data_IF_255906986698
#
_entry.id   IF_255906986698
#
_cell.length_a   1.000
_cell.length_b   1.000
_cell.length_c   1.000
_cell.angle_alpha   90.00
_cell.angle_beta   90.00
_cell.angle_gamma   90.00
#
_symmetry.space_group_name_H-M   'P 1'
#
loop_
_entity.id
_entity.type
_entity.pdbx_description
1 polymer ?
#
# COMPACT_ATOMS: atom_id res chain seq x y z
N UNK A 1 6.82 16.94 -17.75
CA UNK A 1 6.97 16.03 -16.77
C UNK A 1 7.15 14.34 -17.06
N UNK A 2 7.52 13.73 -16.55
CA UNK A 2 7.86 13.05 -17.10
C UNK A 2 8.15 11.75 -15.97
N UNK A 3 8.58 10.51 -15.27
CA UNK A 3 8.67 10.03 -14.52
C UNK A 3 9.62 10.04 -13.63
N UNK A 4 9.21 10.99 -12.31
CA UNK A 4 10.42 11.03 -11.27
C UNK A 4 11.34 10.09 -10.88
N UNK A 5 12.27 10.41 -11.57
CA UNK A 5 13.80 9.33 -11.69
C UNK A 5 14.52 10.14 -10.41
N UNK A 6 15.03 9.18 -9.17
CA UNK A 6 15.84 9.33 -8.04
C UNK A 6 17.24 9.69 -8.71
N UNK A 7 17.52 11.06 -8.27
CA UNK A 7 18.82 11.97 -8.86
C UNK A 7 20.53 11.21 -7.96
N UNK A 8 19.92 10.47 -7.30
CA UNK A 8 21.29 9.39 -6.41
C UNK A 8 21.40 8.23 -6.82
N UNK A 9 22.51 7.57 -6.96
CA UNK A 9 22.89 6.21 -7.12
C UNK A 9 22.07 5.38 -5.69
N UNK A 10 21.98 3.87 -6.16
CA UNK A 10 21.66 3.13 -5.45
C UNK A 10 22.63 2.87 -4.33
N UNK A 11 22.62 2.48 -2.89
CA UNK A 11 23.47 2.35 -1.60
C UNK A 11 23.82 0.93 -2.19
N UNK A 12 25.37 1.32 -1.49
CA UNK A 12 26.18 0.14 -2.35
C UNK A 12 25.97 -0.97 -1.69
N UNK A 13 25.77 -0.78 -0.43
CA UNK A 13 25.37 -1.92 0.39
C UNK A 13 24.00 -3.16 0.14
N UNK A 14 22.98 -2.35 -0.73
CA UNK A 14 22.28 -3.46 -1.66
C UNK A 14 22.72 -3.69 -2.81
N UNK A 15 23.68 -3.00 -3.14
CA UNK A 15 23.89 -3.67 -4.56
C UNK A 15 24.81 -4.63 -4.45
N UNK A 16 25.85 -4.92 -3.16
CA UNK A 16 27.01 -6.08 -3.17
C UNK A 16 26.34 -6.70 -2.79
N UNK A 17 24.69 -6.74 -1.75
CA UNK A 17 23.92 -7.99 -1.63
C UNK A 17 23.19 -8.27 -2.33
N UNK A 18 22.93 -7.85 -3.51
CA UNK A 18 22.18 -8.60 -4.34
C UNK A 18 23.50 -9.70 -5.14
N UNK A 19 24.58 -8.95 -5.83
CA UNK A 19 25.72 -9.86 -5.98
C UNK A 19 25.95 -10.69 -5.70
N UNK A 20 26.01 -10.58 -4.21
CA UNK A 20 26.43 -11.90 -3.48
C UNK A 20 25.13 -12.86 -3.84
N UNK A 21 23.83 -12.48 -3.58
CA UNK A 21 22.69 -13.65 -3.90
C UNK A 21 22.92 -14.03 -5.33
N UNK A 22 23.30 -13.57 -6.06
CA UNK A 22 23.19 -14.11 -7.11
C UNK A 22 24.67 -14.66 -6.98
N UNK A 23 25.91 -14.82 -6.89
CA UNK A 23 26.97 -15.66 -6.84
C UNK A 23 26.91 -16.73 -5.69
N UNK A 24 26.01 -16.77 -4.69
CA UNK A 24 25.40 -18.02 -4.22
C UNK A 24 23.97 -18.70 -4.66
N UNK A 25 23.65 -18.12 -5.97
CA UNK A 25 22.78 -19.43 -6.71
C UNK A 25 21.15 -18.98 -6.64
N UNK A 26 20.96 -18.09 -5.80
CA UNK A 26 20.01 -17.43 -5.43
C UNK A 26 19.35 -17.48 -6.82
N UNK A 27 19.77 -17.29 -8.07
CA UNK A 27 18.58 -17.37 -9.48
C UNK A 27 17.94 -18.17 -10.18
N UNK A 28 18.59 -19.93 -9.15
CA UNK A 28 18.39 -20.91 -9.94
C UNK A 28 17.32 -21.61 -8.80
N UNK A 29 16.87 -21.02 -7.67
CA UNK A 29 15.91 -21.46 -6.50
C UNK A 29 15.04 -20.85 -6.63
N UNK A 30 13.20 -21.61 -6.82
CA UNK A 30 11.97 -20.62 -6.67
C UNK A 30 12.41 -20.35 -5.20
N UNK A 31 11.14 -18.98 -5.00
CA UNK A 31 11.23 -18.81 -3.53
C UNK A 31 9.83 -19.26 -3.13
N UNK A 32 9.25 -19.31 -2.25
CA UNK A 32 7.98 -19.55 -1.74
C UNK A 32 6.93 -18.45 -2.55
N UNK A 33 6.13 -19.85 -2.55
CA UNK A 33 4.71 -18.43 -3.34
C UNK A 33 4.70 -17.28 -2.27
N UNK A 34 4.34 -17.36 -1.17
CA UNK A 34 4.26 -15.97 -0.35
C UNK A 34 5.80 -14.89 -0.04
N UNK A 35 6.83 -15.27 -0.68
CA UNK A 35 7.88 -14.66 -0.56
C UNK A 35 8.65 -15.66 0.66
N UNK A 36 9.82 -14.56 0.31
CA UNK A 36 11.08 -15.41 1.45
C UNK A 36 10.92 -15.04 2.99
N UNK A 37 10.89 -15.72 3.94
CA UNK A 37 11.53 -15.98 5.48
C UNK A 37 11.76 -14.40 5.65
N UNK A 38 12.89 -14.05 5.04
CA UNK A 38 13.60 -13.34 5.33
C UNK A 38 13.40 -11.58 5.28
N UNK A 39 12.63 -11.81 4.20
CA UNK A 39 12.58 -10.32 3.31
C UNK A 39 11.44 -9.74 4.71
N UNK A 40 10.48 -11.06 4.69
CA UNK A 40 8.86 -10.41 5.33
C UNK A 40 9.54 -10.22 6.73
N UNK A 41 9.88 -10.72 7.43
CA UNK A 41 10.84 -10.43 8.76
C UNK A 41 11.05 -8.85 8.61
N UNK A 42 12.23 -8.45 7.70
CA UNK A 42 12.91 -8.22 7.33
C UNK A 42 12.12 -6.41 6.81
N UNK A 43 10.79 -6.74 6.29
CA UNK A 43 10.08 -6.15 5.73
C UNK A 43 8.91 -5.56 7.40
N UNK A 44 8.30 -6.15 8.04
CA UNK A 44 8.29 -6.13 9.60
C UNK A 44 9.00 -5.27 10.12
N UNK A 45 10.40 -5.99 10.36
CA UNK A 45 11.33 -5.00 11.06
C UNK A 45 11.48 -3.31 10.56
N UNK A 46 11.61 -3.15 9.42
CA UNK A 46 11.43 -2.11 8.60
C UNK A 46 10.14 -0.63 9.27
N UNK A 47 8.83 -1.47 9.14
CA UNK A 47 7.81 -1.15 9.17
C UNK A 47 8.01 -0.48 10.71
N UNK A 48 8.02 -1.06 10.90
CA UNK A 48 8.22 -0.78 13.36
C UNK A 48 9.18 0.10 13.33
N UNK A 49 10.54 -0.05 12.19
CA UNK A 49 11.51 0.68 12.73
C UNK A 49 11.40 2.34 12.42
N UNK A 50 10.15 2.83 11.34
CA UNK A 50 10.42 4.00 10.65
C UNK A 50 8.91 4.14 10.03
N UNK A 51 8.01 3.28 10.74
CA UNK A 51 6.26 3.72 10.61
C UNK A 51 5.71 3.70 12.29
N UNK A 52 6.38 2.65 12.79
CA UNK A 52 6.30 2.74 14.09
C UNK A 52 5.14 1.52 14.39
N UNK A 53 4.83 0.86 13.33
CA UNK A 53 3.31 -0.06 13.64
C UNK A 53 4.10 -1.56 13.71
N UNK A 54 2.90 -2.02 14.40
CA UNK A 54 2.97 -3.86 14.86
C UNK A 54 2.71 -4.84 13.30
N UNK A 55 3.14 -5.15 12.78
CA UNK A 55 2.66 -6.04 11.48
C UNK A 55 3.45 -7.38 11.74
N UNK A 56 2.40 -8.36 11.45
CA UNK A 56 3.60 -10.18 11.59
C UNK A 56 4.08 -10.34 10.15
N UNK A 57 5.00 -10.51 10.18
CA UNK A 57 5.75 -11.02 8.82
C UNK A 57 5.07 -11.58 8.32
N UNK A 58 4.31 -12.60 8.23
CA UNK A 58 3.25 -13.07 7.25
C UNK A 58 2.29 -11.75 6.46
N UNK A 59 1.87 -10.87 7.02
CA UNK A 59 1.09 -9.64 6.46
C UNK A 59 1.89 -8.85 5.26
N UNK A 60 3.44 -9.13 5.34
CA UNK A 60 4.49 -8.32 5.05
C UNK A 60 4.79 -9.20 2.94
N UNK A 61 4.04 -8.47 2.44
CA UNK A 61 4.15 -9.35 0.90
C UNK A 61 4.72 -8.63 0.00
N UNK A 62 6.24 -9.61 -0.36
CA UNK A 62 6.88 -9.36 -1.57
C UNK A 62 6.17 -8.55 -3.26
N UNK A 63 6.05 -7.26 -3.43
CA UNK A 63 6.06 -7.20 -5.20
C UNK A 63 7.10 -6.26 -5.83
N UNK A 64 6.73 -6.75 -7.51
CA UNK A 64 7.87 -6.26 -8.29
C UNK A 64 7.55 -4.93 -8.45
N UNK A 65 7.89 -3.86 -6.96
CA UNK A 65 7.37 -2.38 -7.10
C UNK A 65 5.87 -2.70 -7.01
N UNK A 66 5.70 -1.59 -6.09
CA UNK A 66 4.66 -0.89 -5.73
C UNK A 66 3.09 -1.08 -6.78
N UNK A 67 3.66 -0.53 -7.85
CA UNK A 67 2.16 -1.37 -9.17
C UNK A 67 1.72 -2.60 -9.39
N UNK A 68 3.03 -3.39 -9.02
CA UNK A 68 1.99 -4.85 -8.61
C UNK A 68 1.24 -4.75 -7.56
N UNK A 69 1.96 -4.28 -6.28
CA UNK A 69 1.06 -4.03 -5.07
C UNK A 69 -0.49 -3.56 -5.28
N UNK A 70 -0.56 -2.56 -6.09
CA UNK A 70 -1.83 -1.60 -6.45
C UNK A 70 -2.97 -2.11 -7.17
N UNK A 71 -2.34 -3.30 -7.62
CA UNK A 71 -2.89 -4.00 -9.14
C UNK A 71 -3.89 -5.08 -8.23
N UNK A 72 -2.98 -5.67 -7.67
CA UNK A 72 -3.30 -7.08 -6.55
C UNK A 72 -4.20 -6.27 -5.77
N UNK A 73 -3.94 -5.73 -4.45
CA UNK A 73 -4.98 -4.95 -3.64
C UNK A 73 -6.52 -4.32 -4.36
N UNK A 74 -6.36 -3.75 -5.80
CA UNK A 74 -7.76 -3.62 -6.46
C UNK A 74 -8.44 -4.43 -7.18
N UNK A 75 -8.00 -5.41 -7.42
CA UNK A 75 -8.56 -6.86 -7.76
C UNK A 75 -8.76 -7.50 -6.48
N UNK A 76 -8.33 -7.78 -5.25
CA UNK A 76 -8.79 -8.14 -3.96
C UNK A 76 -9.91 -7.40 -3.59
N UNK A 77 -9.54 -6.35 -3.50
CA UNK A 77 -10.53 -5.69 -2.94
C UNK A 77 -11.70 -4.95 -3.71
N UNK A 78 -11.82 -5.44 -4.57
CA UNK A 78 -13.00 -5.23 -5.32
C UNK A 78 -13.98 -6.69 -5.55
N UNK A 79 -13.64 -7.47 -5.00
CA UNK A 79 -14.02 -9.02 -4.90
C UNK A 79 -14.48 -9.32 -3.40
N UNK A 80 -14.10 -8.20 -2.46
CA UNK A 80 -14.20 -8.72 -0.92
C UNK A 80 -16.31 -9.26 -0.72
N UNK A 81 -16.35 -7.70 -1.00
CA UNK A 81 -18.10 -7.97 -0.65
C UNK A 81 -18.83 -7.56 -1.98
N UNK A 82 -19.84 -8.33 -2.33
CA UNK A 82 -21.15 -8.17 -3.11
C UNK A 82 -21.30 -6.79 -3.22
N UNK A 83 -21.89 -5.83 -4.49
CA UNK A 83 -22.18 -4.54 -4.42
C UNK A 83 -20.72 -3.81 -3.96
N UNK A 84 -19.77 -3.98 -3.25
CA UNK A 84 -19.09 -3.00 -3.36
C UNK A 84 -17.66 -3.18 -4.36
N UNK A 85 -18.07 -2.55 -5.60
CA UNK A 85 -17.29 -2.78 -6.55
C UNK A 85 -16.43 -1.22 -6.92
N UNK A 86 -16.07 -0.48 -6.28
CA UNK A 86 -15.81 0.93 -6.43
C UNK A 86 -14.82 1.41 -6.04
N UNK A 87 -13.49 2.14 -6.53
CA UNK A 87 -12.39 2.06 -5.76
C UNK A 87 -12.65 3.79 -5.29
N UNK A 88 -12.23 4.38 -4.33
CA UNK A 88 -11.89 6.02 -4.06
C UNK A 88 -11.27 6.34 -4.51
N UNK A 89 -10.74 7.69 -5.06
CA UNK A 89 -9.71 7.91 -4.81
C UNK A 89 -9.41 9.28 -4.62
N UNK A 90 -8.74 9.52 -3.47
CA UNK A 90 -8.16 10.83 -3.02
C UNK A 90 -7.45 11.48 -4.06
N UNK A 91 -7.82 12.67 -4.72
CA UNK A 91 -6.95 12.99 -5.79
C UNK A 91 -6.37 14.51 -5.64
N UNK A 92 -5.01 14.61 -5.96
CA UNK A 92 -4.76 13.78 -7.13
C UNK A 92 -3.55 13.19 -6.55
N UNK A 93 -3.47 11.92 -7.69
CA UNK A 93 -3.12 10.78 -7.64
C UNK A 93 -2.26 10.56 -8.75
N UNK A 94 -1.39 9.08 -8.70
CA UNK A 94 -0.71 8.49 -9.95
C UNK A 94 -1.70 7.75 -10.65
N UNK A 95 -1.78 8.45 -12.51
CA UNK A 95 -3.15 8.21 -12.98
C UNK A 95 -2.90 6.65 -13.92
N UNK A 96 -1.71 6.01 -13.86
CA UNK A 96 -1.41 4.46 -14.05
C UNK A 96 -2.24 3.48 -12.92
N UNK A 97 -2.90 4.10 -11.56
CA UNK A 97 -3.69 3.76 -10.92
C UNK A 97 -5.53 3.30 -11.22
N UNK A 98 -5.63 4.52 -12.01
CA UNK A 98 -6.88 5.04 -12.78
C UNK A 98 -6.71 3.84 -13.78
N UNK A 99 -6.04 3.49 -14.39
CA UNK A 99 -6.20 2.76 -15.93
C UNK A 99 -5.54 1.46 -15.57
N UNK A 100 -5.25 1.12 -14.20
CA UNK A 100 -5.79 -0.36 -13.48
C UNK A 100 -6.71 -0.79 -13.08
N UNK A 101 -7.68 0.15 -13.10
CA UNK A 101 -9.07 0.08 -12.73
C UNK A 101 -9.72 -0.56 -13.74
N UNK A 102 -9.57 0.48 -14.91
CA UNK A 102 -10.64 0.45 -15.99
C UNK A 102 -10.04 -0.53 -16.67
N UNK A 103 -8.40 -1.16 -16.76
CA UNK A 103 -8.35 -3.03 -17.46
C UNK A 103 -9.18 -3.75 -16.51
N UNK A 104 -9.28 -3.96 -14.88
CA UNK A 104 -10.09 -5.06 -14.84
C UNK A 104 -11.44 -4.79 -14.78
N UNK A 105 -11.73 -3.87 -15.35
CA UNK A 105 -13.66 -3.77 -15.52
C UNK A 105 -13.91 -3.40 -13.88
N UNK A 106 -13.71 -2.98 -13.11
CA UNK A 106 -13.62 -2.16 -12.14
C UNK A 106 -14.21 -0.64 -11.83
N UNK A 107 -15.10 -0.02 -11.23
CA UNK A 107 -15.25 1.55 -11.26
C UNK A 107 -14.39 2.15 -9.81
N UNK A 108 -14.16 3.36 -10.59
CA UNK A 108 -13.82 4.28 -9.72
C UNK A 108 -14.41 5.83 -9.41
N UNK A 109 -14.63 6.09 -8.04
CA UNK A 109 -15.38 7.50 -8.23
C UNK A 109 -13.67 8.33 -7.72
N UNK A 110 -13.81 9.94 -7.61
CA UNK A 110 -12.79 10.32 -7.20
C UNK A 110 -13.17 12.02 -6.85
N UNK A 111 -12.35 12.47 -5.56
CA UNK A 111 -12.55 14.29 -5.95
C UNK A 111 -11.13 14.68 -5.43
N UNK A 112 -11.48 16.11 -5.40
CA UNK A 112 -9.68 16.36 -5.24
C UNK A 112 -9.38 17.05 -4.19
N UNK A 113 -8.45 16.09 -3.30
CA UNK A 113 -8.42 17.14 -1.91
C UNK A 113 -8.13 18.42 -1.35
N UNK A 114 -7.90 19.18 -2.34
CA UNK A 114 -7.51 20.40 -2.10
C UNK A 114 -8.61 21.03 -1.64
N UNK A 115 -9.70 20.69 -1.99
CA UNK A 115 -11.22 21.74 -2.00
C UNK A 115 -11.71 21.12 -0.38
N UNK A 116 -10.95 20.00 0.08
CA UNK A 116 -11.61 19.33 1.36
C UNK A 116 -10.14 18.76 2.17
N UNK A 117 -9.85 20.09 2.35
CA UNK A 117 -8.58 19.67 3.60
C UNK A 117 -8.92 19.72 5.12
N UNK A 118 -8.55 19.62 5.92
CA UNK A 118 -8.71 19.29 7.56
C UNK A 118 -10.32 18.63 7.62
N UNK A 119 -11.24 19.22 8.33
CA UNK A 119 -12.32 18.68 8.93
C UNK A 119 -13.25 18.34 7.84
N UNK A 120 -13.44 19.12 6.38
CA UNK A 120 -14.17 18.75 5.42
C UNK A 120 -13.97 17.71 4.94
N UNK A 121 -12.82 16.93 4.94
CA UNK A 121 -12.17 15.97 4.27
C UNK A 121 -12.97 14.62 5.22
N UNK A 122 -13.67 15.16 6.45
CA UNK A 122 -14.88 14.35 6.75
C UNK A 122 -16.48 13.97 6.01
N UNK A 123 -16.52 15.11 5.87
CA UNK A 123 -17.89 15.39 5.19
C UNK A 123 -18.11 14.75 3.81
N UNK A 124 -16.48 14.87 2.97
CA UNK A 124 -16.89 14.55 1.70
C UNK A 124 -16.42 13.08 1.38
N UNK A 125 -15.59 12.20 2.11
CA UNK A 125 -15.82 10.87 2.57
C UNK A 125 -16.98 10.65 2.89
N UNK A 126 -17.69 10.88 4.09
CA UNK A 126 -19.27 10.24 3.97
C UNK A 126 -20.09 10.62 2.93
N UNK A 127 -20.01 11.66 2.01
CA UNK A 127 -21.04 11.60 0.91
C UNK A 127 -20.66 10.34 -0.02
N UNK A 128 -19.01 10.07 -0.03
CA UNK A 128 -19.06 8.85 -1.13
C UNK A 128 -19.33 7.96 -0.05
N UNK A 129 -18.90 7.10 0.96
CA UNK A 129 -18.92 6.14 1.40
C UNK A 129 -20.63 5.73 1.96
N UNK A 130 -20.90 6.34 2.48
CA UNK A 130 -22.43 6.12 2.47
C UNK A 130 -23.07 5.54 1.71
N UNK A 131 -22.74 6.05 0.18
CA UNK A 131 -23.21 5.12 -0.87
C UNK A 131 -23.34 3.25 -0.76
N UNK A 132 -22.59 3.27 0.24
CA UNK A 132 -22.24 1.59 0.35
C UNK A 132 -21.54 1.04 -0.79
N UNK A 133 -21.27 1.14 -1.88
CA UNK A 133 -20.41 0.95 -3.08
C UNK A 133 -18.87 0.84 -2.86
N UNK A 134 -18.44 1.64 -1.73
CA UNK A 134 -17.38 1.71 -2.05
C UNK A 134 -15.92 0.32 -1.50
N UNK A 135 -15.32 -0.53 -2.12
CA UNK A 135 -14.54 -1.25 -1.79
C UNK A 135 -13.57 -0.79 -1.33
N UNK A 136 -12.70 -0.06 -1.32
CA UNK A 136 -11.24 0.85 -1.05
C UNK A 136 -11.56 2.35 -1.37
N UNK A 137 -10.26 2.77 -0.40
CA UNK A 137 -9.96 4.34 -0.97
C UNK A 137 -8.27 4.62 -0.96
N UNK A 138 -7.79 4.84 -1.94
CA UNK A 138 -6.85 5.10 -2.19
C UNK A 138 -6.10 6.96 -2.21
N UNK A 139 -4.43 6.73 -2.20
CA UNK A 139 -4.17 7.75 -1.90
C UNK A 139 -2.19 7.61 -1.82
N UNK A 140 -1.65 8.75 -2.16
CA UNK A 140 -0.39 8.68 -1.98
C UNK A 140 0.36 9.59 -0.82
N UNK A 141 0.99 9.12 0.29
CA UNK A 141 1.37 10.04 1.12
C UNK A 141 3.29 9.62 1.48
N UNK A 142 4.25 10.90 1.30
CA UNK A 142 4.00 12.12 0.36
C UNK A 142 3.35 11.84 -0.86
N UNK A 143 2.26 12.98 -1.32
CA UNK A 143 1.61 12.81 -2.69
C UNK A 143 2.55 12.87 -4.28
N UNK A 144 2.23 12.23 -5.05
CA UNK A 144 2.17 12.17 -6.26
C UNK A 144 1.14 12.25 -7.63
N UNK A 145 1.11 13.61 -7.86
CA UNK A 145 2.39 14.44 -8.46
C UNK A 145 2.18 15.96 -7.37
N UNK A 146 1.28 16.06 -6.80
CA UNK A 146 1.36 17.54 -5.87
C UNK A 146 2.34 17.86 -4.87
N UNK A 147 2.77 16.41 -4.30
CA UNK A 147 3.79 16.92 -3.20
C UNK A 147 3.86 17.71 -2.03
N UNK A 148 2.49 17.28 -1.31
CA UNK A 148 1.39 17.80 -0.23
C UNK A 148 2.05 16.35 0.86
N UNK A 149 1.60 16.04 1.75
CA UNK A 149 1.33 15.55 2.80
C UNK A 149 -0.11 15.75 3.56
N UNK A 150 -1.23 14.57 3.55
CA UNK A 150 -1.75 14.66 5.34
C UNK A 150 -0.81 14.51 5.95
N UNK A 151 -1.79 15.44 6.94
CA UNK A 151 -2.00 15.56 8.56
C UNK A 151 -2.39 14.23 9.26
N UNK A 152 -1.31 14.51 10.53
CA UNK A 152 -2.24 12.88 11.19
C UNK A 152 -3.83 13.33 11.94
N UNK A 153 -4.27 14.33 11.73
CA UNK A 153 -5.73 14.57 11.89
C UNK A 153 -6.48 14.15 10.41
N UNK A 154 -5.86 14.18 9.22
CA UNK A 154 -6.37 13.94 8.06
C UNK A 154 -6.50 12.16 7.96
N UNK A 155 -5.59 11.55 8.42
CA UNK A 155 -5.08 10.71 8.52
C UNK A 155 -5.86 9.77 9.78
N UNK A 156 -6.61 10.20 10.64
CA UNK A 156 -7.64 10.00 11.96
C UNK A 156 -8.46 9.75 11.18
N UNK A 157 -9.11 11.14 10.19
CA UNK A 157 -10.44 11.27 9.49
C UNK A 157 -10.69 10.00 8.78
N UNK A 158 -9.78 9.70 7.90
CA UNK A 158 -9.45 8.79 6.38
C UNK A 158 -9.92 7.20 7.58
N UNK A 159 -8.76 7.19 8.86
CA UNK A 159 -9.18 6.21 9.71
C UNK A 159 -10.29 5.82 10.49
N UNK A 160 -10.95 6.77 10.88
CA UNK A 160 -12.24 6.37 11.46
C UNK A 160 -13.11 6.35 10.57
N UNK A 161 -13.36 7.03 9.58
CA UNK A 161 -14.50 6.69 8.16
C UNK A 161 -14.51 5.26 7.69
N UNK A 162 -12.82 5.28 7.61
CA UNK A 162 -12.76 3.70 7.19
C UNK A 162 -13.55 2.28 8.00
N UNK A 163 -13.15 2.85 9.38
CA UNK A 163 -13.75 1.86 10.42
C UNK A 163 -15.14 2.25 10.37
N UNK A 164 -15.62 3.10 10.05
CA UNK A 164 -17.47 3.44 10.10
C UNK A 164 -18.29 2.66 8.61
N UNK A 165 -17.58 2.90 8.22
CA UNK A 165 -17.96 2.15 6.49
C UNK A 165 -17.47 0.47 6.38
N UNK A 166 -16.78 0.25 7.15
CA UNK A 166 -16.08 -1.00 6.65
C UNK A 166 -15.02 -0.90 5.18
N UNK A 167 -14.55 0.28 4.82
CA UNK A 167 -13.88 0.46 4.21
C UNK A 167 -12.58 0.04 3.96
N UNK A 168 -11.94 -0.74 3.05
CA UNK A 168 -10.10 -0.92 2.80
C UNK A 168 -9.81 0.39 2.91
N UNK A 169 -8.38 0.68 3.48
CA UNK A 169 -7.45 1.87 2.80
C UNK A 169 -6.20 1.72 2.51
N UNK A 170 -5.93 2.11 1.00
CA UNK A 170 -4.94 1.47 0.58
C UNK A 170 -3.89 2.96 0.28
N UNK A 171 -2.76 2.93 1.13
CA UNK A 171 -2.14 4.05 1.33
C UNK A 171 -0.75 3.71 0.59
N UNK A 172 -0.27 4.34 -0.56
CA UNK A 172 0.83 4.88 -1.16
C UNK A 172 1.87 5.65 -0.94
N UNK A 173 2.62 4.40 -0.23
CA UNK A 173 3.98 4.87 0.53
C UNK A 173 5.17 4.87 -0.15
N UNK A 174 4.79 5.17 -1.88
CA UNK A 174 6.46 5.17 -2.71
C UNK A 174 7.23 6.12 -2.25
N UNK A 175 6.46 7.25 -1.73
CA UNK A 175 7.29 8.00 -1.69
C UNK A 175 8.00 8.31 0.16
N UNK A 176 8.28 7.25 0.61
CA UNK A 176 8.28 6.81 1.82
C UNK A 176 9.61 7.93 2.77
N UNK A 177 9.26 8.46 3.42
CA UNK A 177 10.72 8.82 4.19
C UNK A 177 10.48 10.49 3.12
N UNK A 178 10.32 10.97 2.10
CA UNK A 178 10.61 12.24 1.52
C UNK A 178 10.09 13.21 1.70
N UNK A 179 9.08 13.23 3.12
CA UNK A 179 8.50 14.91 3.47
C UNK A 179 9.82 15.42 4.14
N UNK A 180 10.39 16.30 3.14
CA UNK A 180 11.76 17.27 3.73
C UNK A 180 11.41 18.22 4.97
N UNK A 181 10.34 18.43 5.37
CA UNK A 181 9.93 19.35 5.98
C UNK A 181 10.45 18.85 7.31
N UNK A 182 9.88 17.54 7.54
CA UNK A 182 10.14 16.81 8.91
C UNK A 182 10.89 15.41 9.07
N UNK A 183 11.98 15.50 9.04
CA UNK A 183 13.23 14.01 8.50
C UNK A 183 12.62 13.14 9.37
N UNK A 184 12.53 11.98 9.57
CA UNK A 184 12.53 10.94 9.85
C UNK A 184 13.63 10.41 11.03
N UNK A 185 12.89 9.85 12.31
CA UNK A 185 14.07 9.43 13.12
C UNK A 185 14.82 8.17 13.05
N UNK A 186 15.87 8.22 14.13
CA UNK A 186 16.69 6.65 13.87
C UNK A 186 15.66 5.98 14.04
N UNK A 187 16.21 4.43 13.55
CA UNK A 187 15.44 3.09 13.27
C UNK A 187 14.65 3.37 14.75
N UNK A 188 13.35 2.81 14.68
CA UNK A 188 12.47 2.75 16.16
C UNK A 188 12.59 4.36 17.22
N UNK A 189 12.94 4.88 16.87
CA UNK A 189 12.86 6.74 17.13
C UNK A 189 11.94 7.47 16.62
N UNK A 190 11.44 7.88 17.14
CA UNK A 190 10.41 9.31 16.85
C UNK A 190 11.14 10.63 15.81
N UNK A 191 10.47 11.34 15.34
CA UNK A 191 9.54 11.06 14.73
C UNK A 191 9.36 10.25 13.68
N UNK A 192 8.31 9.08 13.12
CA UNK A 192 8.04 8.14 12.25
C UNK A 192 7.04 8.67 10.83
N UNK A 193 7.08 7.72 9.95
CA UNK A 193 6.28 8.55 9.22
C UNK A 193 4.37 8.45 9.57
N UNK A 194 4.39 9.67 9.48
CA UNK A 194 3.01 9.39 9.37
C UNK A 194 1.92 8.36 8.43
N UNK A 195 0.96 7.85 9.11
CA UNK A 195 0.04 7.04 8.31
C UNK A 195 -1.09 6.59 8.96
N UNK A 196 -2.30 6.14 8.52
CA UNK A 196 -3.37 5.76 8.26
C UNK A 196 -3.70 4.64 9.21
N UNK A 197 -2.39 3.93 9.72
CA UNK A 197 -2.39 2.38 10.16
C UNK A 197 -2.60 2.73 10.93
N UNK A 198 -2.35 3.82 12.26
CA UNK A 198 -2.19 3.75 13.34
C UNK A 198 -3.99 4.62 14.05
N UNK A 199 -4.85 4.57 13.36
CA UNK A 199 -6.11 4.53 13.13
C UNK A 199 -6.85 3.76 12.35
N UNK A 200 -6.83 2.75 11.72
CA UNK A 200 -7.87 1.62 11.24
C UNK A 200 -6.93 0.47 10.86
N UNK A 201 -7.81 -0.39 11.35
CA UNK A 201 -6.98 -1.86 11.06
C UNK A 201 -7.38 -2.55 9.60
N UNK A 202 -8.34 -1.75 8.70
CA UNK A 202 -8.61 -2.07 7.95
C UNK A 202 -7.49 -1.12 6.60
N UNK A 203 -6.25 -1.37 6.60
CA UNK A 203 -4.92 -0.67 5.93
C UNK A 203 -4.63 -2.12 5.07
N UNK A 204 -3.70 -1.36 4.09
CA UNK A 204 -2.48 -1.91 3.32
C UNK A 204 -1.66 -0.95 2.78
N UNK A 205 -0.52 -0.98 3.58
CA UNK A 205 0.49 0.21 2.96
C UNK A 205 1.29 -0.32 1.67
N UNK A 206 1.74 0.02 0.86
CA UNK A 206 2.48 -0.37 -0.06
C UNK A 206 3.76 0.27 -0.44
N UNK A 207 4.71 -0.05 0.22
CA UNK A 207 6.13 0.68 0.82
C UNK A 207 7.25 0.50 -0.96
N UNK A 208 7.66 1.38 -1.39
CA UNK A 208 8.63 1.01 -2.13
C UNK A 208 9.82 1.18 -1.83
N UNK A 209 10.88 0.45 -2.82
CA UNK A 209 12.37 0.55 -2.83
C UNK A 209 13.15 1.55 -4.17
N UNK A 210 11.81 2.20 -4.74
CA UNK A 210 12.12 3.01 -6.56
C UNK A 210 12.40 4.43 -5.64
N UNK A 211 11.89 4.78 -4.83
CA UNK A 211 12.29 6.58 -4.53
C UNK A 211 13.15 6.54 -3.45
N UNK A 212 12.94 6.07 -1.94
CA UNK A 212 13.40 6.24 -1.29
C UNK A 212 14.86 5.46 -1.16
N UNK A 213 15.16 4.29 -1.34
CA UNK A 213 16.66 4.09 -1.97
C UNK A 213 16.85 3.70 -3.02
N UNK A 214 16.43 4.91 -3.95
CA UNK A 214 16.66 4.65 -5.22
C UNK A 214 16.92 3.22 -6.68
N UNK A 215 16.42 2.24 -5.69
CA UNK A 215 16.06 1.35 -6.73
C UNK A 215 15.15 0.59 -7.26
N UNK A 216 14.66 2.34 -8.07
CA UNK A 216 13.74 1.77 -8.85
C UNK A 216 14.00 0.86 -9.93
N UNK A 217 15.12 0.30 -10.76
CA UNK A 217 15.42 -0.25 -11.72
C UNK A 217 15.27 -1.73 -11.18
N UNK A 218 15.34 -2.38 -9.52
CA UNK A 218 15.33 -3.66 -9.22
C UNK A 218 14.04 -4.13 -8.92
N UNK A 219 13.18 -3.29 -8.93
CA UNK A 219 11.82 -3.51 -9.27
C UNK A 219 10.98 -4.63 -7.92
N UNK A 220 11.79 -3.79 -6.64
CA UNK A 220 11.12 -4.14 -5.35
C UNK A 220 10.18 -3.17 -4.62
N UNK A 221 9.10 -3.69 -4.17
CA UNK A 221 8.22 -3.25 -3.07
C UNK A 221 7.84 -4.48 -1.98
N UNK A 222 7.38 -4.14 -0.95
CA UNK A 222 6.06 -4.93 0.00
C UNK A 222 4.88 -4.25 -0.28
N UNK A 223 4.26 -5.08 -0.20
CA UNK A 223 2.74 -4.65 0.36
C UNK A 223 2.39 -5.56 2.06
N UNK A 224 2.07 -4.33 2.69
CA UNK A 224 2.15 -4.57 4.00
C UNK A 224 0.44 -4.60 4.08
N UNK A 225 0.21 -6.00 4.71
CA UNK A 225 -1.34 -5.87 5.07
C UNK A 225 -1.79 -6.02 6.57
N UNK A 226 -2.53 -5.31 7.02
CA UNK A 226 -2.31 -5.28 8.27
C UNK A 226 -3.08 -6.85 8.88
N UNK A 227 -2.27 -7.69 10.49
CA UNK A 227 -3.20 -8.87 10.52
C UNK A 227 -4.54 -9.07 10.56
N UNK A 228 -5.32 -8.21 10.76
CA UNK A 228 -6.98 -7.80 10.70
C UNK A 228 -7.68 -8.43 9.88
N UNK A 229 -7.08 -7.43 8.86
CA UNK A 229 -7.21 -7.36 7.48
C UNK A 229 -6.94 -9.11 6.40
N UNK A 230 -5.60 -9.56 6.84
CA UNK A 230 -4.78 -10.66 6.18
C UNK A 230 -5.64 -11.49 6.67
N UNK A 231 -6.10 -11.87 7.90
CA UNK A 231 -6.99 -13.33 8.63
C UNK A 231 -7.92 -13.04 8.19
N UNK A 232 -8.61 -11.63 7.65
CA UNK A 232 -10.41 -11.50 7.34
C UNK A 232 -10.89 -12.47 5.94
N UNK A 233 -11.91 -13.18 6.37
CA UNK A 233 -12.38 -13.47 5.00
C UNK A 233 -14.00 -12.85 5.32
N UNK A 234 -13.68 -12.71 3.66
CA UNK A 234 -15.10 -11.69 2.81
C UNK A 234 -15.88 -12.94 2.22
N UNK A 235 -17.53 -12.60 1.97
CA UNK A 235 -18.19 -13.21 1.29
C UNK A 235 -18.19 -13.71 0.14
N UNK A 236 -17.67 -12.31 -1.07
CA UNK A 236 -17.05 -12.33 -2.29
C UNK A 236 -16.55 -13.33 -2.31
N UNK A 237 -14.85 -13.00 -1.34
CA UNK A 237 -14.17 -14.03 -1.73
C UNK A 237 -14.28 -15.41 -1.37
N UNK A 238 -14.78 -15.83 -0.31
CA UNK A 238 -15.28 -17.25 0.14
C UNK A 238 -16.29 -17.47 -0.60
N UNK A 239 -17.39 -16.85 -1.53
CA UNK A 239 -17.67 -17.32 -2.64
C UNK A 239 -16.92 -17.96 -4.45
N UNK A 240 -16.37 -17.02 -4.28
CA UNK A 240 -15.81 -16.98 -6.09
C UNK A 240 -14.36 -18.19 -5.54
N UNK A 241 -13.26 -18.27 -4.30
CA UNK A 241 -12.63 -19.31 -3.97
C UNK A 241 -12.53 -20.13 -3.09
N UNK A 242 -13.95 -20.69 -3.15
CA UNK A 242 -14.27 -21.97 -1.90
C UNK A 242 -13.74 -21.74 -0.55
N UNK A 243 -13.34 -20.52 -0.36
CA UNK A 243 -12.73 -20.03 0.93
C UNK A 243 -11.73 -19.40 1.25
N UNK A 244 -11.11 -19.08 2.10
CA UNK A 244 -9.32 -18.19 2.30
C UNK A 244 -9.79 -16.95 2.54
N UNK A 245 -8.72 -16.41 3.58
CA UNK A 245 -8.55 -15.05 3.74
C UNK A 245 -8.39 -14.21 2.97
N UNK A 246 -8.20 -12.80 3.33
CA UNK A 246 -7.62 -11.48 2.44
C UNK A 246 -6.38 -11.93 1.81
N UNK A 247 -5.41 -12.59 3.07
CA UNK A 247 -4.18 -12.05 2.61
C UNK A 247 -3.67 -13.72 1.73
N UNK A 248 -5.11 -14.73 1.32
CA UNK A 248 -4.57 -15.92 1.11
C UNK A 248 -4.85 -15.51 -0.25
N UNK A 249 -6.09 -14.87 -0.43
CA UNK A 249 -6.25 -14.70 -2.21
C UNK A 249 -5.21 -13.65 -2.74
N UNK A 250 -4.99 -12.28 -1.77
CA UNK A 250 -3.89 -11.19 -2.33
C UNK A 250 -2.77 -12.34 -3.01
N UNK A 251 -2.56 -13.18 -2.11
CA UNK A 251 -0.67 -13.88 -2.38
C UNK A 251 -1.25 -14.63 -3.60
N UNK A 252 -2.51 -15.59 -3.81
CA UNK A 252 -2.90 -16.35 -4.93
C UNK A 252 -3.14 -14.99 -5.99
N UNK A 253 -3.13 -13.99 -6.05
CA UNK A 253 -3.74 -13.11 -7.10
C UNK A 253 -2.17 -12.70 -7.83
N UNK A 254 -0.73 -12.71 -6.90
CA UNK A 254 0.82 -12.50 -7.86
C UNK A 254 1.21 -13.92 -8.31
N UNK A 255 0.44 -14.83 -8.38
CA UNK A 255 1.47 -16.24 -8.52
C UNK A 255 1.46 -16.31 -10.19
N UNK A 256 0.61 -15.64 -10.81
CA UNK A 256 -0.02 -15.32 -11.69
C UNK A 256 0.61 -14.37 -12.90
N UNK A 257 1.72 -13.36 -12.33
CA UNK A 257 2.10 -12.64 -12.76
C UNK A 257 3.76 -12.60 -12.66
#
# INVERSE_FOLDING_TARGET
MEMGVPGLKAAQVGVDAEIKALQDGVASIYPNINGTSDVKAEASRFIKAFIDIDIAPEGCVPVTGSMQGTYASFLVCGQCTPGKDTILFIDPGFPVQKQQITVMGYRYESFDVYEYRGEKLRDILEQYLSKGNIAAMIYSNPNNPAWFCLTEEELKIIGDMANKYDTIVIEDLAYFAMDFRKPLGKPFEAPFQATVARYTDNYILQISGSKAFSYAGQRIGVTAISDKLYHRAYPGLTQRYGGGTFGTVYILSLIHI
#
